data_IF_791814436566
#
_entry.id   IF_791814436566
#
_cell.length_a   1.000
_cell.length_b   1.000
_cell.length_c   1.000
_cell.angle_alpha   90.00
_cell.angle_beta   90.00
_cell.angle_gamma   90.00
#
_symmetry.space_group_name_H-M   'P 1'
#
loop_
_entity.id
_entity.type
_entity.pdbx_description
1 polymer ?
#
# COMPACT_ATOMS: atom_id res chain seq x y z
N UNK A 1 -2.08 -18.51 -2.96
CA UNK A 1 -2.81 -17.47 -2.69
C UNK A 1 -2.10 -16.31 -4.13
N UNK A 2 -3.47 -15.71 -5.22
CA UNK A 2 -3.68 -15.12 -6.58
C UNK A 2 -3.08 -13.76 -6.35
N UNK A 3 -1.76 -13.17 -7.00
CA UNK A 3 -2.06 -11.71 -6.36
C UNK A 3 -2.75 -11.10 -8.39
N UNK A 4 -3.46 -10.19 -7.84
CA UNK A 4 -4.29 -9.05 -9.53
C UNK A 4 -2.97 -7.32 -8.29
N UNK A 5 -2.17 -7.77 -8.82
CA UNK A 5 -1.68 -5.93 -9.01
C UNK A 5 -0.48 -6.33 -9.60
N UNK A 6 -0.10 -5.70 -10.95
CA UNK A 6 0.62 -5.72 -12.08
C UNK A 6 1.84 -5.29 -11.42
N UNK A 7 2.05 -4.78 -10.59
CA UNK A 7 3.14 -3.67 -10.00
C UNK A 7 3.98 -4.70 -9.42
N UNK A 8 3.28 -5.75 -8.40
CA UNK A 8 3.76 -6.83 -7.82
C UNK A 8 3.57 -8.19 -8.11
N UNK A 9 3.42 -8.51 -9.19
CA UNK A 9 3.29 -9.39 -10.10
C UNK A 9 2.38 -10.92 -9.07
N UNK A 10 3.63 -11.26 -8.31
CA UNK A 10 3.18 -12.41 -7.18
C UNK A 10 3.44 -12.63 -5.70
N UNK A 11 3.30 -13.31 -5.23
CA UNK A 11 3.91 -13.18 -3.53
C UNK A 11 4.51 -13.36 -2.96
N UNK A 12 5.94 -13.37 -4.03
CA UNK A 12 7.14 -13.01 -3.55
C UNK A 12 7.73 -11.75 -3.92
N UNK A 13 6.82 -10.68 -4.99
CA UNK A 13 6.78 -9.36 -5.69
C UNK A 13 6.60 -8.79 -4.45
N UNK A 14 4.70 -9.32 -3.31
CA UNK A 14 4.05 -8.53 -2.95
C UNK A 14 4.79 -8.22 -1.37
N UNK A 15 5.79 -9.53 -1.07
CA UNK A 15 6.94 -9.74 -0.06
C UNK A 15 7.96 -8.51 0.14
N UNK A 16 8.65 -8.17 -1.04
CA UNK A 16 9.49 -7.78 -1.74
C UNK A 16 9.21 -6.27 -1.33
N UNK A 17 7.90 -6.02 -1.81
CA UNK A 17 7.10 -4.22 -1.78
C UNK A 17 7.25 -4.16 -0.25
N UNK A 18 6.26 -4.99 0.35
CA UNK A 18 6.20 -4.73 1.90
C UNK A 18 7.63 -5.00 2.77
N UNK A 19 8.65 -5.50 2.40
CA UNK A 19 9.86 -5.11 2.94
C UNK A 19 10.53 -3.60 2.61
N UNK A 20 10.38 -3.46 1.21
CA UNK A 20 10.81 -2.71 0.43
C UNK A 20 10.26 -0.64 1.34
N UNK A 21 8.74 -1.19 1.55
CA UNK A 21 7.67 -0.28 2.26
C UNK A 21 7.90 0.05 3.43
N UNK A 22 8.40 -1.42 4.35
CA UNK A 22 8.83 -1.29 5.95
C UNK A 22 9.89 -0.66 6.38
N UNK A 23 11.25 -1.06 4.98
CA UNK A 23 12.51 -0.38 5.40
C UNK A 23 12.67 0.98 4.88
N UNK A 24 11.74 1.49 4.49
CA UNK A 24 11.83 2.77 3.95
C UNK A 24 11.16 3.69 5.39
N UNK A 25 9.70 3.17 5.58
CA UNK A 25 8.93 3.50 6.84
C UNK A 25 9.14 2.82 7.47
N UNK A 26 9.87 2.83 8.80
CA UNK A 26 9.98 1.95 10.03
C UNK A 26 9.07 2.10 10.46
N UNK A 27 7.73 3.14 10.93
CA UNK A 27 7.09 3.66 11.48
C UNK A 27 5.61 3.52 10.92
N UNK A 28 5.63 2.32 9.71
CA UNK A 28 4.48 2.50 9.16
C UNK A 28 3.51 1.88 9.64
N UNK A 29 2.18 2.33 9.78
CA UNK A 29 0.94 2.13 10.36
C UNK A 29 -0.39 2.38 9.47
N UNK A 30 -1.45 0.89 8.91
CA UNK A 30 -2.65 1.13 8.23
C UNK A 30 -3.55 1.28 9.36
N UNK A 31 -4.45 2.43 8.96
CA UNK A 31 -5.72 3.01 10.03
C UNK A 31 -7.33 2.17 9.06
N UNK A 32 -7.71 0.82 9.43
CA UNK A 32 -9.06 0.77 9.05
C UNK A 32 -9.68 1.91 8.96
N UNK A 33 -10.51 1.96 7.50
CA UNK A 33 -11.57 3.13 7.45
C UNK A 33 -12.88 2.36 7.21
N UNK A 34 -12.87 0.97 6.70
CA UNK A 34 -14.10 0.69 5.80
C UNK A 34 -13.96 -0.60 6.00
N UNK A 35 -14.37 -1.57 5.87
CA UNK A 35 -14.51 -3.09 5.83
C UNK A 35 -16.22 -3.57 5.43
N UNK A 36 -16.17 -4.11 4.31
CA UNK A 36 -17.33 -4.82 3.38
C UNK A 36 -17.52 -6.34 3.97
N UNK A 37 -17.89 -7.33 4.44
CA UNK A 37 -17.54 -8.41 4.03
C UNK A 37 -18.56 -9.05 3.17
N UNK A 38 -18.77 -10.04 2.39
CA UNK A 38 -20.29 -10.70 1.95
C UNK A 38 -19.72 -12.19 1.51
N UNK A 39 -19.89 -13.24 1.83
CA UNK A 39 -19.45 -14.83 1.45
C UNK A 39 -18.43 -14.43 1.52
N UNK A 40 -17.48 -15.37 0.52
CA UNK A 40 -16.23 -15.39 0.39
C UNK A 40 -15.20 -14.26 0.30
N UNK A 41 -15.81 -13.08 0.30
CA UNK A 41 -15.67 -11.73 -0.20
C UNK A 41 -15.20 -10.84 0.74
N UNK A 42 -14.08 -10.17 0.96
CA UNK A 42 -14.01 -8.99 2.08
C UNK A 42 -13.24 -7.84 1.11
N UNK A 43 -14.10 -6.70 1.25
CA UNK A 43 -13.52 -5.49 1.06
C UNK A 43 -13.29 -4.41 2.19
N UNK A 44 -11.89 -3.85 1.86
CA UNK A 44 -11.70 -2.88 2.94
C UNK A 44 -11.06 -1.38 2.04
N UNK A 45 -11.56 -0.30 2.63
CA UNK A 45 -10.77 0.85 2.33
C UNK A 45 -9.71 1.11 3.57
N UNK A 46 -8.94 1.55 3.30
CA UNK A 46 -7.46 1.82 4.48
C UNK A 46 -6.52 3.07 4.01
N UNK A 47 -5.87 3.87 5.37
CA UNK A 47 -5.00 4.71 5.16
C UNK A 47 -3.65 4.41 5.45
N UNK A 48 -2.77 4.40 5.17
CA UNK A 48 -1.41 4.01 5.30
C UNK A 48 -0.47 5.30 5.67
N UNK A 49 0.11 5.56 6.88
CA UNK A 49 0.83 6.30 6.93
C UNK A 49 2.33 5.96 7.76
N UNK A 50 3.29 6.97 7.82
CA UNK A 50 4.61 6.55 8.09
C UNK A 50 5.61 7.77 7.34
N UNK A 51 6.50 7.32 8.31
CA UNK A 51 7.73 8.64 7.95
C UNK A 51 9.04 8.20 6.94
N UNK A 52 8.79 8.57 6.17
CA UNK A 52 9.93 8.38 5.11
C UNK A 52 11.31 8.53 5.83
N UNK A 53 11.91 7.34 6.08
CA UNK A 53 13.62 7.37 7.01
C UNK A 53 14.67 6.51 6.01
N UNK A 54 14.11 6.31 4.89
CA UNK A 54 15.08 5.06 3.95
C UNK A 54 14.59 5.55 2.74
N UNK A 55 15.43 5.21 1.56
CA UNK A 55 14.80 5.36 0.36
C UNK A 55 13.72 4.52 0.00
N UNK A 56 12.92 4.96 -1.23
CA UNK A 56 11.26 4.41 -1.80
C UNK A 56 11.74 4.35 -2.92
N UNK A 57 11.53 3.29 -3.58
CA UNK A 57 11.47 3.33 -5.12
C UNK A 57 12.32 4.45 -6.09
N UNK A 58 13.71 4.24 -5.14
CA UNK A 58 14.67 5.21 -6.09
C UNK A 58 14.46 6.68 -5.59
N UNK A 59 13.93 6.81 -4.92
CA UNK A 59 13.18 8.35 -3.88
C UNK A 59 13.92 8.42 -2.71
N UNK A 60 15.21 9.08 -2.40
CA UNK A 60 15.96 9.20 -1.49
C UNK A 60 15.20 9.97 -0.45
N UNK A 61 15.39 9.12 1.01
CA UNK A 61 14.84 9.83 2.17
C UNK A 61 14.87 11.36 2.31
N UNK A 62 13.65 11.66 2.60
CA UNK A 62 13.13 13.42 3.08
C UNK A 62 12.75 13.58 4.06
N UNK A 63 12.53 12.57 5.14
CA UNK A 63 12.30 12.66 6.53
C UNK A 63 10.59 13.08 6.54
N UNK A 64 9.94 12.53 5.28
CA UNK A 64 8.51 13.06 4.86
C UNK A 64 7.46 12.09 5.23
N UNK A 65 6.85 13.01 6.74
CA UNK A 65 5.17 11.90 6.77
C UNK A 65 4.23 12.01 5.78
N UNK A 66 3.99 10.80 5.25
CA UNK A 66 2.77 10.75 4.67
C UNK A 66 1.52 9.96 5.21
N UNK A 67 0.47 10.40 4.24
CA UNK A 67 -0.62 9.29 4.98
C UNK A 67 -1.34 8.90 3.17
N UNK A 68 -1.79 7.67 2.72
CA UNK A 68 -1.97 7.31 1.75
C UNK A 68 -3.09 6.43 1.85
N UNK A 69 -4.27 6.73 1.03
CA UNK A 69 -5.52 6.10 0.98
C UNK A 69 -5.17 4.76 0.16
N UNK A 70 -5.97 3.51 0.04
CA UNK A 70 -5.83 2.16 -1.03
C UNK A 70 -7.42 1.67 0.05
N UNK A 71 -7.29 0.78 -1.44
CA UNK A 71 -8.47 -0.20 -1.51
C UNK A 71 -8.06 -1.59 -1.62
N UNK A 72 -8.55 -2.92 -0.79
CA UNK A 72 -8.18 -4.20 -1.04
C UNK A 72 -9.50 -5.14 -1.14
N UNK A 73 -9.89 -5.88 -1.99
CA UNK A 73 -10.71 -6.50 -2.21
C UNK A 73 -9.88 -8.35 -1.81
N UNK A 74 -10.03 -9.28 -1.03
CA UNK A 74 -9.80 -10.25 -0.82
C UNK A 74 -10.37 -11.26 -1.17
N UNK A 75 -10.16 -12.68 -1.43
CA UNK A 75 -11.35 -13.55 -1.26
C UNK A 75 -10.79 -14.44 -0.46
N UNK A 76 -11.77 -15.40 0.89
CA UNK A 76 -10.87 -15.61 1.79
C UNK A 76 -11.77 -17.17 1.76
N UNK A 77 -11.33 -18.33 2.00
CA UNK A 77 -11.21 -19.47 2.02
C UNK A 77 -10.79 -20.46 3.21
N UNK A 78 -11.58 -21.19 3.75
CA UNK A 78 -10.27 -22.22 4.47
C UNK A 78 -10.00 -21.06 5.62
N UNK A 79 -10.38 -19.99 6.15
CA UNK A 79 -9.87 -19.31 6.87
C UNK A 79 -8.44 -18.52 6.33
N UNK A 80 -7.85 -18.90 5.28
CA UNK A 80 -6.95 -17.83 4.59
C UNK A 80 -7.14 -16.94 3.55
N UNK A 81 -6.42 -16.11 3.00
CA UNK A 81 -6.78 -15.05 1.74
C UNK A 81 -6.25 -15.94 0.39
N UNK A 82 -7.00 -16.13 -0.75
CA UNK A 82 -6.45 -17.43 -1.64
C UNK A 82 -6.72 -16.41 -2.51
N UNK A 83 -6.92 -14.82 -2.62
CA UNK A 83 -6.83 -13.82 -3.85
C UNK A 83 -6.65 -12.23 -3.14
N UNK A 84 -5.85 -11.48 -3.89
CA UNK A 84 -5.88 -10.23 -3.16
C UNK A 84 -5.67 -8.95 -4.00
N UNK A 85 -6.90 -8.64 -4.34
CA UNK A 85 -6.43 -7.43 -5.62
C UNK A 85 -6.94 -6.01 -4.66
N UNK A 86 -5.39 -5.22 -4.53
CA UNK A 86 -5.20 -4.01 -4.27
C UNK A 86 -4.57 -3.27 -4.81
N UNK A 87 -5.18 -2.18 -4.18
CA UNK A 87 -4.42 -0.89 -5.14
C UNK A 87 -4.34 0.77 -3.88
N UNK A 88 -3.13 1.53 -3.82
CA UNK A 88 -3.30 2.74 -3.07
C UNK A 88 -2.53 3.92 -3.96
N UNK A 89 -2.82 5.20 -3.58
CA UNK A 89 -2.98 6.11 -4.05
C UNK A 89 -1.52 6.61 -4.65
N UNK A 90 -0.94 6.25 -5.31
CA UNK A 90 0.96 6.20 -6.05
C UNK A 90 0.92 7.89 -6.24
N UNK A 91 -0.24 8.57 -6.68
CA UNK A 91 0.24 9.81 -6.93
C UNK A 91 0.17 10.86 -5.86
N UNK A 92 -0.68 10.39 -4.73
CA UNK A 92 -0.69 11.35 -3.81
C UNK A 92 0.90 11.06 -2.83
N UNK A 93 0.94 9.56 -2.83
CA UNK A 93 2.40 9.44 -2.23
C UNK A 93 3.39 9.59 -2.85
N UNK A 94 3.81 9.83 -4.08
CA UNK A 94 4.61 10.24 -4.87
C UNK A 94 4.95 11.98 -4.94
N UNK A 95 3.43 12.57 -4.41
CA UNK A 95 3.91 14.15 -4.67
C UNK A 95 4.31 14.03 -3.33
N UNK A 96 3.70 13.93 -1.68
CA UNK A 96 4.37 13.57 -0.45
C UNK A 96 5.72 13.52 -0.59
N UNK A 97 6.13 12.80 -1.15
CA UNK A 97 7.45 12.35 -1.19
C UNK A 97 8.64 13.12 -1.91
N UNK A 98 7.88 14.24 -2.78
CA UNK A 98 8.18 15.37 -3.80
C UNK A 98 8.65 14.95 -5.03
N UNK A 99 8.50 13.60 -5.41
CA UNK A 99 9.17 13.06 -6.81
C UNK A 99 7.95 13.68 -7.78
N UNK A 100 7.09 14.49 -7.74
CA UNK A 100 5.97 14.81 -8.51
C UNK A 100 6.02 16.26 -8.24
N UNK A 101 5.43 17.45 -9.10
CA UNK A 101 5.66 18.89 -9.08
C UNK A 101 4.34 18.96 -8.45
N UNK A 102 3.77 19.59 -7.44
CA UNK A 102 2.12 20.04 -7.46
C UNK A 102 1.96 20.72 -8.43
N UNK A 103 1.20 20.37 -9.01
CA UNK A 103 0.19 21.14 -9.93
C UNK A 103 -0.01 22.63 -9.26
N UNK A 104 0.32 23.67 -9.32
CA UNK A 104 -0.10 24.96 -9.10
C UNK A 104 -1.40 25.27 -9.84
N UNK A 105 -2.37 25.57 -8.70
CA UNK A 105 -3.89 25.93 -8.88
C UNK A 105 -3.35 27.27 -9.22
#
# INVERSE_FOLDING_TARGET
MVIHSPEVGDIEGLKRFNTALRTAFPDWHSTLEELVAEADRVAERWTGHGTQHGEFQGIPAAGRAVAVPGVVFYRVRDGRITEFRGSFDVFSLLGQLGALPVPAQ
#
